data_IF_655725559187
#
_entry.id   IF_655725559187
#
_cell.length_a   1.000
_cell.length_b   1.000
_cell.length_c   1.000
_cell.angle_alpha   90.00
_cell.angle_beta   90.00
_cell.angle_gamma   90.00
#
_symmetry.space_group_name_H-M   'P 1'
#
loop_
_entity.id
_entity.type
_entity.pdbx_description
1 polymer ?
#
# COMPACT_ATOMS: atom_id res chain seq x y z
N UNK A 1 3.51 -6.27 21.43
CA UNK A 1 4.73 -7.39 20.35
C UNK A 1 4.75 -6.31 18.87
N UNK A 2 6.27 -5.23 19.38
CA UNK A 2 6.35 -4.59 18.19
C UNK A 2 8.17 -4.32 18.17
N UNK A 3 8.53 -3.45 16.97
CA UNK A 3 9.68 -3.47 17.38
C UNK A 3 10.65 -4.66 16.49
N UNK A 4 9.92 -5.06 15.76
CA UNK A 4 10.43 -6.72 15.09
C UNK A 4 11.11 -6.19 13.65
N UNK A 5 12.14 -6.81 13.54
CA UNK A 5 12.74 -6.22 12.29
C UNK A 5 12.69 -8.25 10.74
N UNK A 6 11.67 -7.72 10.23
CA UNK A 6 11.31 -8.85 9.38
C UNK A 6 12.57 -8.70 8.00
N UNK A 7 13.37 -9.13 7.47
CA UNK A 7 14.08 -8.63 6.36
C UNK A 7 14.81 -10.03 5.72
N UNK A 8 15.07 -9.42 4.36
CA UNK A 8 15.66 -10.72 3.71
C UNK A 8 15.04 -11.89 3.43
N UNK A 9 13.72 -11.65 3.51
CA UNK A 9 13.25 -13.09 3.08
C UNK A 9 12.58 -13.63 1.63
N UNK A 10 12.39 -14.56 1.21
CA UNK A 10 11.91 -15.09 0.05
C UNK A 10 10.68 -15.74 0.33
N UNK A 11 9.72 -15.38 0.07
CA UNK A 11 8.46 -16.02 0.48
C UNK A 11 7.51 -16.06 -0.82
N UNK A 12 7.48 -17.35 -1.07
CA UNK A 12 6.67 -17.77 -2.01
C UNK A 12 5.48 -18.84 -1.67
N UNK A 13 4.82 -19.46 -2.66
CA UNK A 13 4.08 -20.95 -2.64
C UNK A 13 2.79 -20.57 -1.33
N UNK A 14 2.57 -19.34 -0.87
CA UNK A 14 1.74 -19.74 0.27
C UNK A 14 0.45 -20.18 0.03
N UNK A 15 -0.92 -20.21 0.64
CA UNK A 15 -2.05 -20.50 0.36
C UNK A 15 -2.50 -18.89 0.58
N UNK A 16 -2.07 -18.42 1.45
CA UNK A 16 -2.51 -16.72 1.90
C UNK A 16 -1.56 -15.83 1.83
N UNK A 17 -1.47 -14.85 3.02
CA UNK A 17 -0.94 -13.86 2.84
C UNK A 17 0.34 -13.70 3.05
N UNK A 18 1.62 -13.19 2.49
CA UNK A 18 2.73 -13.17 3.29
C UNK A 18 3.38 -12.93 4.10
N UNK A 19 3.51 -11.64 5.18
CA UNK A 19 3.80 -10.90 5.98
C UNK A 19 2.65 -10.54 6.33
N UNK A 20 2.30 -10.29 8.09
CA UNK A 20 1.45 -9.69 8.28
C UNK A 20 2.03 -9.01 9.35
N UNK A 21 1.99 -8.34 10.07
CA UNK A 21 1.83 -7.29 11.48
C UNK A 21 0.74 -6.66 11.58
N UNK A 22 -0.21 -7.24 12.50
CA UNK A 22 -0.92 -6.81 13.02
C UNK A 22 -1.65 -6.77 14.57
N UNK A 23 -2.31 -5.78 14.54
CA UNK A 23 -3.00 -5.55 16.25
C UNK A 23 -4.62 -5.45 16.17
N UNK A 24 -5.38 -5.93 15.00
CA UNK A 24 -6.87 -6.30 14.92
C UNK A 24 -7.18 -6.51 16.15
N UNK A 25 -8.15 -5.73 17.15
CA UNK A 25 -8.41 -6.16 18.12
C UNK A 25 -10.36 -5.52 17.85
N UNK A 26 -11.20 -6.40 18.38
CA UNK A 26 -12.61 -6.21 18.50
C UNK A 26 -12.76 -5.89 19.69
N UNK A 27 -13.53 -4.39 19.86
CA UNK A 27 -13.59 -3.83 21.18
C UNK A 27 -15.09 -4.65 21.63
N UNK A 28 -15.07 -5.58 22.36
CA UNK A 28 -16.25 -6.55 22.74
C UNK A 28 -16.18 -6.92 24.36
N UNK A 29 -16.59 -5.71 25.39
CA UNK A 29 -16.61 -6.60 26.25
C UNK A 29 -17.69 -7.81 26.73
N UNK A 30 -18.16 -8.22 26.32
CA UNK A 30 -18.67 -9.74 26.31
C UNK A 30 -17.46 -10.75 25.84
N UNK A 31 -16.26 -10.47 25.35
CA UNK A 31 -15.05 -11.54 24.87
C UNK A 31 -15.57 -12.15 24.22
N UNK A 32 -16.52 -12.12 22.75
CA UNK A 32 -17.06 -13.28 22.51
C UNK A 32 -15.94 -12.40 20.57
N UNK A 33 -15.77 -11.28 20.42
CA UNK A 33 -15.19 -11.10 19.19
C UNK A 33 -13.43 -10.90 19.12
N UNK A 34 -13.05 -10.96 18.04
CA UNK A 34 -12.03 -11.30 17.44
C UNK A 34 -10.90 -10.64 18.93
N UNK A 35 -9.59 -11.22 19.36
CA UNK A 35 -9.04 -10.92 19.96
C UNK A 35 -9.33 -10.10 21.52
N UNK A 36 -11.04 -10.24 21.49
CA UNK A 36 -11.76 -9.12 22.72
C UNK A 36 -11.11 -10.02 24.23
N UNK A 37 -10.86 -10.71 24.17
CA UNK A 37 -10.77 -11.52 25.12
C UNK A 37 -9.46 -11.49 25.48
N UNK A 38 -8.99 -10.69 25.26
CA UNK A 38 -7.03 -10.18 25.54
C UNK A 38 -7.11 -8.53 26.01
N UNK A 39 -7.92 -8.13 25.69
CA UNK A 39 -8.05 -6.59 25.97
C UNK A 39 -7.83 -6.51 27.61
N UNK A 40 -6.80 -5.70 28.54
CA UNK A 40 -7.44 -5.26 29.93
C UNK A 40 -8.23 -3.84 29.51
N UNK A 41 -9.69 -4.06 30.18
CA UNK A 41 -10.17 -3.31 30.12
C UNK A 41 -10.40 -1.81 30.97
N UNK A 42 -8.84 -2.18 32.33
CA UNK A 42 -8.84 -1.39 33.13
C UNK A 42 -7.51 -0.33 32.79
N UNK A 43 -7.17 -1.12 31.69
CA UNK A 43 -5.80 -0.01 31.24
C UNK A 43 -6.56 0.62 29.65
N UNK A 44 -7.30 -0.08 29.37
CA UNK A 44 -8.30 0.77 28.23
C UNK A 44 -9.06 2.21 28.43
N UNK A 45 -9.67 1.86 29.81
CA UNK A 45 -10.32 3.19 30.29
C UNK A 45 -9.66 4.07 30.81
N UNK A 46 -8.20 4.06 31.63
CA UNK A 46 -7.31 5.04 31.49
C UNK A 46 -6.58 5.55 30.75
N UNK A 47 -6.73 4.55 29.60
CA UNK A 47 -6.41 5.50 28.86
C UNK A 47 -6.89 5.91 27.80
N UNK A 48 -8.45 5.89 27.58
CA UNK A 48 -9.17 5.84 26.26
C UNK A 48 -10.64 6.88 27.51
N UNK A 49 -10.39 6.84 28.23
CA UNK A 49 -11.44 6.99 29.40
C UNK A 49 -12.68 6.16 29.59
N UNK A 50 -13.53 6.26 30.15
CA UNK A 50 -14.58 5.17 31.35
C UNK A 50 -16.00 4.79 29.96
N UNK A 51 -15.92 3.73 29.62
CA UNK A 51 -17.18 3.23 28.51
C UNK A 51 -16.27 3.74 27.29
N UNK A 52 -15.11 3.97 26.88
CA UNK A 52 -14.70 4.20 25.73
C UNK A 52 -15.06 2.91 24.55
N UNK A 53 -15.42 3.28 23.51
CA UNK A 53 -16.14 2.31 22.26
C UNK A 53 -15.44 2.44 21.24
N UNK A 54 -14.62 1.42 20.20
CA UNK A 54 -14.47 1.93 18.93
C UNK A 54 -14.98 1.04 18.24
N UNK A 55 -15.17 1.29 16.71
CA UNK A 55 -16.06 0.15 15.69
C UNK A 55 -14.32 0.29 14.59
N UNK A 56 -14.10 -0.57 14.70
CA UNK A 56 -12.97 -1.17 13.16
C UNK A 56 -12.51 -0.57 12.07
N UNK A 57 -14.42 -0.91 11.60
CA UNK A 57 -14.69 -0.89 10.50
C UNK A 57 -14.77 0.95 10.28
N UNK A 58 -14.91 1.47 10.63
CA UNK A 58 -15.28 3.19 10.51
C UNK A 58 -13.84 3.54 10.85
N UNK A 59 -13.65 4.75 10.09
CA UNK A 59 -12.33 5.66 10.47
C UNK A 59 -12.70 6.34 11.90
N UNK A 60 -11.96 6.42 12.50
CA UNK A 60 -12.17 7.09 14.09
C UNK A 60 -11.58 8.28 13.75
N UNK A 61 -10.96 9.15 13.27
CA UNK A 61 -9.99 10.21 13.03
C UNK A 61 -8.86 10.27 13.88
N UNK A 62 -7.58 10.71 13.15
CA UNK A 62 -6.44 10.83 13.68
C UNK A 62 -6.45 11.22 15.03
N UNK A 63 -6.93 11.95 15.90
CA UNK A 63 -7.01 12.27 17.38
C UNK A 63 -7.62 11.19 18.18
N UNK A 64 -8.18 10.58 17.67
CA UNK A 64 -9.00 9.18 18.30
C UNK A 64 -8.28 7.91 18.44
N UNK A 65 -7.40 7.83 16.80
CA UNK A 65 -6.45 7.02 16.73
C UNK A 65 -5.20 6.96 17.98
N UNK A 66 -5.18 8.18 17.98
CA UNK A 66 -4.06 8.86 18.67
C UNK A 66 -4.21 8.35 20.25
N UNK A 67 -5.27 8.83 20.91
CA UNK A 67 -5.90 8.35 22.09
C UNK A 67 -5.72 6.79 22.57
N UNK A 68 -5.89 6.04 21.48
CA UNK A 68 -5.67 4.36 21.08
C UNK A 68 -4.41 4.05 21.43
N UNK A 69 -3.10 4.67 20.59
CA UNK A 69 -2.14 4.63 19.78
C UNK A 69 -1.27 3.62 21.07
N UNK A 70 -1.06 4.29 22.46
CA UNK A 70 -0.24 3.56 23.29
C UNK A 70 -0.76 1.82 23.18
N UNK A 71 -2.09 1.63 23.30
CA UNK A 71 -2.15 0.17 23.49
C UNK A 71 -2.14 -0.60 22.12
N UNK A 72 -1.56 -0.06 21.02
CA UNK A 72 -1.95 -0.77 19.90
C UNK A 72 -0.27 -1.07 19.82
N UNK A 73 0.04 -2.09 20.36
CA UNK A 73 1.02 -2.77 20.64
C UNK A 73 2.28 -3.53 19.34
N UNK A 74 1.50 -3.70 17.88
CA UNK A 74 1.83 -4.06 16.52
C UNK A 74 2.46 -2.64 16.06
N UNK A 75 3.73 -2.29 16.18
CA UNK A 75 3.96 -0.91 16.08
C UNK A 75 5.56 -0.86 15.59
N UNK A 76 6.59 0.09 14.81
CA UNK A 76 7.55 0.02 14.55
C UNK A 76 8.17 -0.87 14.20
N UNK A 77 7.21 -1.61 13.86
CA UNK A 77 8.08 -2.88 13.10
C UNK A 77 9.11 -2.18 12.03
N UNK A 78 9.99 -3.07 11.11
CA UNK A 78 10.81 -3.07 9.93
C UNK A 78 10.58 -3.96 9.25
N UNK A 79 10.14 -3.61 7.88
CA UNK A 79 9.90 -4.71 7.36
C UNK A 79 10.37 -4.46 5.44
N UNK A 80 11.68 -4.72 5.62
CA UNK A 80 12.60 -4.89 4.27
C UNK A 80 13.85 -5.81 3.48
N UNK A 81 13.56 -5.15 2.14
CA UNK A 81 14.09 -6.36 1.44
C UNK A 81 13.58 -7.46 1.31
N UNK A 82 12.42 -7.59 1.56
CA UNK A 82 11.78 -9.18 1.21
C UNK A 82 10.84 -9.19 -0.33
N UNK A 83 11.22 -10.55 -1.09
CA UNK A 83 11.06 -11.12 -2.07
C UNK A 83 9.56 -11.73 -1.73
N UNK A 84 8.36 -11.38 -2.18
CA UNK A 84 7.33 -11.80 -1.94
C UNK A 84 6.45 -12.44 -3.62
N UNK A 85 6.12 -13.42 -3.50
CA UNK A 85 5.84 -13.90 -4.89
C UNK A 85 5.05 -15.08 -5.11
N UNK A 86 3.64 -15.32 -5.57
CA UNK A 86 2.96 -16.45 -5.63
C UNK A 86 2.43 -17.10 -3.95
N UNK A 87 1.90 -15.75 -3.90
CA UNK A 87 1.45 -15.56 -2.48
C UNK A 87 -0.38 -15.89 -2.13
N UNK A 88 -1.19 -16.08 -1.66
CA UNK A 88 -2.52 -15.97 -1.83
C UNK A 88 -2.97 -17.19 -2.89
N UNK A 89 -2.69 -18.56 -2.94
CA UNK A 89 -2.62 -19.48 -4.13
C UNK A 89 -4.00 -20.03 -3.81
N UNK A 90 -4.84 -20.16 -2.77
CA UNK A 90 -6.24 -20.78 -2.59
C UNK A 90 -6.99 -19.51 -1.65
N UNK A 91 -6.66 -19.20 -0.51
CA UNK A 91 -7.75 -17.92 0.45
C UNK A 91 -7.57 -16.51 -0.71
N UNK A 92 -8.30 -16.28 -0.68
CA UNK A 92 -8.78 -14.49 -0.98
C UNK A 92 -8.77 -13.67 0.37
N UNK A 93 -8.71 -12.23 -0.15
CA UNK A 93 -8.67 -11.26 0.88
C UNK A 93 -7.75 -11.15 1.70
N UNK A 94 -6.34 -10.99 1.13
CA UNK A 94 -4.75 -11.83 2.12
C UNK A 94 -3.89 -10.36 1.05
N UNK A 95 -2.96 -10.48 1.34
CA UNK A 95 -1.78 -9.42 0.91
C UNK A 95 -0.18 -10.06 0.48
N UNK A 96 0.42 -9.44 0.06
CA UNK A 96 1.47 -9.50 0.02
C UNK A 96 2.34 -9.14 1.21
N UNK A 97 2.18 -7.46 2.03
CA UNK A 97 2.50 -7.76 2.81
C UNK A 97 1.16 -7.00 3.99
N UNK A 98 0.56 -7.09 4.97
CA UNK A 98 -0.50 -6.53 5.32
C UNK A 98 -0.02 -6.31 6.78
N UNK A 99 -0.44 -4.47 7.10
CA UNK A 99 -0.60 -4.06 8.10
C UNK A 99 -1.67 -3.34 8.57
N UNK A 100 -1.91 -3.74 9.93
CA UNK A 100 -3.38 -3.82 10.26
C UNK A 100 -3.60 -3.48 11.46
N UNK A 101 -4.84 -2.42 11.88
CA UNK A 101 -4.88 -2.11 13.46
C UNK A 101 -3.96 -1.97 14.39
N UNK A 102 -2.82 -1.55 13.93
CA UNK A 102 -1.62 -1.40 14.46
C UNK A 102 -1.53 -0.06 15.27
N UNK A 103 -0.16 0.38 16.07
CA UNK A 103 0.85 1.42 16.26
C UNK A 103 1.30 2.36 15.41
N UNK A 104 1.71 3.14 15.48
CA UNK A 104 2.49 4.36 14.45
C UNK A 104 3.81 3.29 14.19
N UNK A 105 4.85 4.24 14.00
CA UNK A 105 6.60 3.79 12.78
C UNK A 105 6.52 2.71 12.07
N UNK A 106 5.84 1.96 11.82
CA UNK A 106 5.96 0.45 10.91
C UNK A 106 6.85 1.31 9.80
N UNK A 107 7.34 0.51 9.08
CA UNK A 107 8.27 0.77 7.85
C UNK A 107 8.12 -0.57 7.20
N UNK A 108 7.60 -0.35 6.01
CA UNK A 108 7.39 -1.44 4.73
C UNK A 108 8.53 -0.99 3.36
N UNK A 109 9.66 -1.26 3.68
CA UNK A 109 10.70 -0.54 2.49
C UNK A 109 11.59 -1.66 1.68
N UNK A 110 11.76 -0.95 0.84
CA UNK A 110 12.32 -1.77 -0.78
C UNK A 110 12.36 -3.28 -0.61
N UNK A 111 11.03 -4.10 -0.69
CA UNK A 111 10.21 -4.65 -0.50
C UNK A 111 9.65 -5.34 -2.51
N UNK A 112 10.18 -6.65 -2.92
CA UNK A 112 9.23 -6.51 -4.28
C UNK A 112 8.61 -7.93 -3.76
N UNK A 113 7.10 -7.19 -4.10
CA UNK A 113 5.43 -7.41 -3.93
C UNK A 113 5.36 -7.82 -5.47
N UNK A 114 5.49 -9.72 -5.69
CA UNK A 114 5.03 -9.76 -7.68
C UNK A 114 6.38 -10.87 -8.10
N UNK A 115 6.39 -11.53 -8.93
CA UNK A 115 4.53 -11.95 -9.73
C UNK A 115 3.77 -12.62 -8.44
N UNK A 116 2.47 -12.42 -8.73
CA UNK A 116 1.70 -12.81 -7.51
C UNK A 116 0.05 -13.41 -8.95
N UNK A 117 0.32 -14.00 -9.27
CA UNK A 117 -0.80 -14.46 -10.19
C UNK A 117 -2.30 -15.26 -9.45
N UNK A 118 -2.92 -14.97 -8.11
CA UNK A 118 -3.65 -15.46 -7.71
C UNK A 118 -4.93 -14.68 -8.19
N UNK A 119 -6.14 -15.86 -8.24
CA UNK A 119 -7.58 -15.02 -8.79
C UNK A 119 -7.99 -14.03 -7.72
N UNK A 120 -7.85 -14.95 -6.90
CA UNK A 120 -8.34 -14.45 -5.07
C UNK A 120 -7.61 -13.36 -4.35
N UNK A 121 -6.70 -12.39 -4.70
CA UNK A 121 -5.54 -11.57 -4.69
C UNK A 121 -5.98 -10.17 -3.93
N UNK A 122 -6.05 -10.17 -2.90
CA UNK A 122 -6.63 -8.79 -2.81
C UNK A 122 -5.44 -7.83 -3.09
N UNK A 123 -4.49 -7.76 -2.44
CA UNK A 123 -3.90 -6.49 -2.27
C UNK A 123 -2.44 -6.50 -2.43
N UNK A 124 -1.17 -5.73 -3.10
CA UNK A 124 0.07 -5.84 -2.79
C UNK A 124 0.72 -5.66 -1.26
N UNK A 125 0.42 -4.61 -0.77
CA UNK A 125 0.84 -3.96 0.69
C UNK A 125 -0.57 -3.20 0.93
N UNK A 126 -1.36 -3.86 2.21
CA UNK A 126 -2.17 -2.81 3.30
C UNK A 126 -2.38 -2.32 4.34
N UNK A 127 -2.81 -1.06 4.23
CA UNK A 127 -3.14 -0.27 5.77
C UNK A 127 -4.36 -0.44 5.62
N UNK A 128 -4.75 -1.43 6.99
CA UNK A 128 -6.13 -1.86 7.33
C UNK A 128 -6.86 -0.99 9.06
N UNK A 129 -7.68 -1.63 8.85
CA UNK A 129 -8.60 -1.49 9.96
C UNK A 129 -8.30 -0.24 11.12
N UNK A 130 -8.06 1.00 10.45
CA UNK A 130 -7.83 2.19 10.85
C UNK A 130 -6.58 2.42 11.05
N UNK A 131 -5.61 2.14 10.14
CA UNK A 131 -4.02 2.07 10.55
C UNK A 131 -3.58 3.31 9.69
N UNK A 132 -2.63 4.27 10.93
CA UNK A 132 -2.22 5.25 10.79
C UNK A 132 -0.54 5.42 11.10
N UNK A 133 0.41 6.09 10.29
CA UNK A 133 1.91 6.33 10.54
C UNK A 133 2.44 5.26 10.14
N UNK A 134 1.99 4.49 9.20
CA UNK A 134 3.08 3.74 8.25
C UNK A 134 3.81 4.26 6.91
N UNK A 135 4.72 3.91 7.05
CA UNK A 135 5.65 4.31 5.74
C UNK A 135 6.09 3.69 4.97
N UNK A 136 5.54 3.18 3.56
CA UNK A 136 5.33 2.69 2.83
C UNK A 136 6.70 3.08 1.43
N UNK A 137 7.83 2.97 1.54
CA UNK A 137 9.05 3.33 0.87
C UNK A 137 10.02 2.52 -0.33
N UNK A 138 10.01 2.77 -1.48
CA UNK A 138 11.20 2.46 -2.04
C UNK A 138 10.73 1.01 -2.38
N UNK A 139 9.54 0.56 -2.64
CA UNK A 139 8.89 -1.14 -2.56
C UNK A 139 8.62 -1.06 -4.24
N UNK A 140 8.76 -2.07 -4.77
CA UNK A 140 8.77 -2.87 -6.30
C UNK A 140 7.40 -3.84 -5.82
N UNK A 141 6.08 -3.58 -6.88
CA UNK A 141 5.05 -3.94 -6.59
C UNK A 141 4.73 -4.24 -7.97
N UNK A 142 4.38 -5.26 -8.26
CA UNK A 142 3.99 -5.62 -9.86
C UNK A 142 3.45 -6.88 -10.19
N UNK A 143 2.86 -7.29 -11.08
CA UNK A 143 1.89 -8.56 -11.65
C UNK A 143 1.06 -9.01 -10.90
N UNK A 144 0.41 -8.18 -10.00
CA UNK A 144 -0.64 -8.59 -8.94
C UNK A 144 -1.83 -8.87 -9.53
N UNK A 145 -2.30 -10.18 -9.47
CA UNK A 145 -3.48 -10.70 -9.65
C UNK A 145 -4.85 -10.25 -9.07
N UNK A 146 -6.09 -11.10 -8.94
CA UNK A 146 -7.33 -10.68 -8.41
C UNK A 146 -7.76 -9.33 -8.48
N UNK A 147 -8.11 -8.56 -7.60
CA UNK A 147 -7.97 -7.05 -7.42
C UNK A 147 -7.15 -6.15 -8.31
N UNK A 148 -6.06 -6.66 -8.20
CA UNK A 148 -4.66 -6.08 -8.88
C UNK A 148 -4.53 -4.74 -8.27
N UNK A 149 -4.45 -4.24 -6.60
CA UNK A 149 -4.41 -3.60 -6.45
C UNK A 149 -2.68 -3.48 -5.57
N UNK A 150 -2.20 -2.74 -5.65
CA UNK A 150 -0.77 -2.88 -5.45
C UNK A 150 -0.30 -2.20 -4.07
N UNK A 151 -1.25 -1.35 -3.58
CA UNK A 151 -1.57 -0.53 -2.08
C UNK A 151 -2.93 -0.08 -1.65
N UNK A 152 -2.95 -0.40 -0.32
CA UNK A 152 -4.52 0.38 -0.12
C UNK A 152 -4.16 1.05 1.00
N UNK A 153 -4.47 1.96 1.34
CA UNK A 153 -4.71 2.87 2.23
C UNK A 153 -6.12 3.05 3.39
N UNK A 154 -6.00 2.93 4.29
CA UNK A 154 -7.12 3.16 5.35
C UNK A 154 -6.38 4.26 6.50
N UNK A 155 -6.61 5.16 6.37
CA UNK A 155 -6.09 6.22 7.74
C UNK A 155 -4.58 6.75 6.89
N UNK A 156 -4.19 7.61 7.56
CA UNK A 156 -3.22 8.16 7.21
C UNK A 156 -1.33 7.92 7.27
N UNK A 157 -1.38 7.94 6.18
CA UNK A 157 0.09 7.41 5.67
C UNK A 157 0.79 7.49 4.68
N UNK A 158 2.32 7.20 4.47
CA UNK A 158 3.22 7.36 3.61
C UNK A 158 3.55 7.14 2.62
N UNK A 159 3.22 6.88 1.21
CA UNK A 159 3.40 6.19 0.10
C UNK A 159 4.46 6.96 -0.72
N UNK A 160 5.45 6.58 -0.42
CA UNK A 160 6.84 7.13 -1.30
C UNK A 160 8.09 6.53 -1.65
N UNK A 161 8.25 7.18 -3.11
CA UNK A 161 9.09 6.39 -4.16
C UNK A 161 9.05 5.21 -4.17
N UNK A 162 7.45 4.43 -4.32
CA UNK A 162 7.64 2.88 -4.88
C UNK A 162 7.41 2.89 -6.33
N UNK A 163 7.79 1.85 -6.74
CA UNK A 163 7.19 1.42 -8.28
C UNK A 163 6.09 0.59 -8.19
N UNK A 164 5.02 0.85 -8.61
CA UNK A 164 3.74 0.64 -8.73
C UNK A 164 3.66 -0.16 -10.78
N UNK A 165 4.29 -1.43 -10.54
CA UNK A 165 4.50 -2.03 -12.18
C UNK A 165 3.28 -2.38 -12.49
N UNK A 166 3.32 -3.15 -13.65
CA UNK A 166 1.87 -3.97 -14.53
C UNK A 166 1.13 -4.88 -13.67
N UNK A 167 0.06 -4.32 -13.54
CA UNK A 167 -0.70 -5.64 -12.85
C UNK A 167 -1.58 -6.64 -13.99
N UNK A 168 -1.66 -7.61 -13.41
CA UNK A 168 -1.93 -9.23 -14.27
C UNK A 168 -3.45 -8.67 -14.76
N UNK A 169 -3.95 -8.60 -14.41
CA UNK A 169 -5.77 -7.40 -14.58
C UNK A 169 -5.81 -6.87 -13.94
N UNK A 170 -6.70 -5.75 -14.72
CA UNK A 170 -7.50 -4.94 -14.36
C UNK A 170 -7.94 -4.64 -13.10
N UNK A 171 -7.02 -3.46 -12.96
CA UNK A 171 -7.16 -3.34 -11.10
C UNK A 171 -8.92 -2.72 -10.89
N UNK A 172 -9.69 -3.43 -9.96
CA UNK A 172 -10.72 -3.03 -9.50
C UNK A 172 -11.10 -1.80 -8.79
N UNK A 173 -10.03 -1.60 -7.99
CA UNK A 173 -9.54 -0.41 -6.85
C UNK A 173 -8.38 0.55 -7.14
N UNK A 174 -8.22 0.15 -8.28
CA UNK A 174 -6.70 1.34 -8.92
C UNK A 174 -5.54 0.56 -8.42
N UNK A 175 -4.58 0.86 -9.07
CA UNK A 175 -3.64 0.49 -8.28
C UNK A 175 -2.80 0.63 -7.00
N UNK A 176 -2.99 2.08 -6.70
CA UNK A 176 -3.16 2.83 -5.36
C UNK A 176 -4.93 2.76 -5.44
N UNK A 177 -5.00 2.47 -3.64
CA UNK A 177 -6.67 2.69 -3.38
C UNK A 177 -6.73 3.26 -2.50
N UNK A 178 -7.50 4.39 -2.54
CA UNK A 178 -7.78 5.11 -1.00
C UNK A 178 -8.99 4.62 -1.08
N UNK A 179 -9.05 4.15 0.56
CA UNK A 179 -10.58 3.32 0.98
C UNK A 179 -11.36 3.71 2.05
N UNK A 180 -10.71 4.61 3.45
CA UNK A 180 -11.31 4.80 4.29
C UNK A 180 -10.46 6.11 5.08
N UNK A 181 -11.33 7.24 4.89
CA UNK A 181 -10.29 8.17 5.63
C UNK A 181 -11.57 9.41 6.40
N UNK A 182 -11.12 10.90 6.33
CA UNK A 182 -10.43 11.65 5.74
C UNK A 182 -8.70 11.15 6.05
N UNK A 183 -8.07 11.33 4.78
CA UNK A 183 -7.18 11.38 4.62
C UNK A 183 -5.82 12.38 4.66
N UNK A 184 -6.41 13.26 5.46
CA UNK A 184 -5.88 13.99 5.54
C UNK A 184 -4.00 14.31 6.56
N UNK A 185 -3.27 14.68 5.77
CA UNK A 185 -1.68 14.41 6.25
C UNK A 185 -1.24 12.79 5.56
N UNK A 186 -1.88 12.22 4.74
CA UNK A 186 -1.30 11.19 3.76
C UNK A 186 -0.48 11.94 3.08
N UNK A 187 0.84 11.27 2.92
CA UNK A 187 1.82 11.56 1.91
C UNK A 187 1.93 10.47 0.33
N UNK A 188 1.64 11.30 -0.74
CA UNK A 188 2.14 10.33 -1.90
C UNK A 188 2.85 10.83 -2.65
N UNK A 189 4.18 10.82 -2.91
CA UNK A 189 4.93 11.27 -3.32
C UNK A 189 6.48 10.49 -4.06
N UNK A 190 6.63 11.34 -5.16
CA UNK A 190 7.91 10.46 -6.46
C UNK A 190 7.40 8.83 -6.82
N UNK A 191 6.10 8.78 -6.65
CA UNK A 191 5.94 7.28 -7.08
C UNK A 191 6.08 7.13 -8.66
N UNK A 192 5.96 6.06 -9.28
CA UNK A 192 6.07 5.51 -10.66
C UNK A 192 4.41 4.41 -10.78
N UNK A 193 3.53 5.02 -11.02
CA UNK A 193 2.29 4.27 -11.79
C UNK A 193 2.37 4.07 -12.79
N UNK A 194 2.27 2.44 -13.66
CA UNK A 194 2.20 2.35 -14.71
C UNK A 194 0.52 1.42 -14.77
N UNK A 195 0.34 1.54 -16.00
CA UNK A 195 -0.54 0.56 -16.17
C UNK A 195 -0.27 0.13 -17.95
N UNK A 196 -1.06 -0.62 -18.31
CA UNK A 196 -0.85 -1.44 -19.70
C UNK A 196 -1.49 -1.18 -20.44
N UNK A 197 -3.17 -0.98 -20.02
CA UNK A 197 -4.20 -0.55 -20.82
C UNK A 197 -5.14 0.72 -20.13
N UNK A 198 -5.54 1.72 -21.10
CA UNK A 198 -6.72 3.02 -20.73
C UNK A 198 -7.88 2.85 -19.96
N UNK A 199 -8.30 1.57 -19.78
CA UNK A 199 -9.16 1.26 -18.81
C UNK A 199 -8.55 0.93 -17.43
N UNK A 200 -7.42 0.67 -16.77
CA UNK A 200 -6.75 0.55 -16.09
C UNK A 200 -6.64 1.79 -15.13
N UNK A 201 -6.79 1.62 -14.04
CA UNK A 201 -6.63 3.15 -12.96
C UNK A 201 -5.40 2.98 -12.35
N UNK A 202 -4.70 4.07 -12.58
CA UNK A 202 -3.89 4.13 -10.77
C UNK A 202 -4.01 4.53 -10.19
N UNK A 203 -5.17 5.15 -9.56
CA UNK A 203 -5.90 5.26 -8.17
C UNK A 203 -7.16 5.34 -8.37
N UNK A 204 -7.60 4.98 -7.51
CA UNK A 204 -9.13 5.05 -6.47
C UNK A 204 -8.96 5.71 -5.35
N UNK A 205 -10.57 6.30 -5.31
CA UNK A 205 -10.90 6.99 -4.45
C UNK A 205 -12.90 6.50 -4.21
N UNK A 206 -12.31 6.39 -2.90
CA UNK A 206 -13.55 5.39 -2.49
C UNK A 206 -13.72 5.21 -0.26
N UNK A 207 -15.00 4.89 -0.55
CA UNK A 207 -15.49 4.77 0.79
C UNK A 207 -16.16 3.05 1.07
N UNK A 208 -15.24 1.99 1.47
CA UNK A 208 -16.33 0.88 1.40
C UNK A 208 -16.46 0.37 2.27
N UNK A 209 -16.71 1.24 3.66
CA UNK A 209 -17.24 1.31 4.93
C UNK A 209 -17.44 2.28 5.53
N UNK A 210 -18.56 2.31 6.73
CA UNK A 210 -18.55 3.02 7.67
C UNK A 210 -19.44 4.28 7.19
N UNK A 211 -19.41 5.58 8.36
CA UNK A 211 -20.33 6.88 7.68
C UNK A 211 -19.08 8.05 7.08
N UNK A 212 -19.63 9.03 6.91
CA UNK A 212 -18.75 10.39 6.64
C UNK A 212 -18.52 10.51 4.91
N UNK A 213 -17.62 11.16 4.27
CA UNK A 213 -16.99 11.32 3.05
C UNK A 213 -15.66 10.24 2.46
N UNK A 214 -16.23 10.00 1.48
CA UNK A 214 -15.33 9.59 0.78
C UNK A 214 -13.50 9.74 0.83
N UNK A 215 -12.70 8.95 0.66
CA UNK A 215 -11.44 9.47 0.85
C UNK A 215 -10.94 10.16 -0.61
N UNK A 216 -10.22 11.05 -0.47
CA UNK A 216 -9.58 11.93 -1.99
C UNK A 216 -8.16 11.91 -2.21
N UNK A 217 -7.49 12.48 -3.55
CA UNK A 217 -6.54 12.44 -2.89
C UNK A 217 -6.60 13.44 -3.09
N UNK A 218 -7.04 14.49 -3.27
CA UNK A 218 -7.01 16.03 -2.86
C UNK A 218 -6.98 16.20 -1.35
N UNK A 219 -6.92 15.22 -0.74
CA UNK A 219 -7.09 15.42 0.70
C UNK A 219 -5.39 15.48 1.04
N UNK A 220 -4.53 14.92 0.65
CA UNK A 220 -3.42 14.36 0.82
C UNK A 220 -1.94 15.22 -0.01
N UNK A 221 -0.94 15.39 0.71
CA UNK A 221 -0.04 15.87 0.14
C UNK A 221 0.39 15.06 -1.36
N UNK A 222 -0.10 15.10 -2.25
CA UNK A 222 0.35 13.86 -3.26
C UNK A 222 1.06 14.81 -4.25
N UNK A 223 2.08 14.93 -4.68
CA UNK A 223 3.01 15.61 -5.19
C UNK A 223 4.05 14.61 -6.20
N UNK A 224 4.60 15.40 -7.26
CA UNK A 224 6.06 14.82 -7.65
C UNK A 224 5.75 13.19 -8.25
N UNK A 225 4.54 12.62 -8.50
CA UNK A 225 4.22 11.28 -8.76
C UNK A 225 4.44 11.51 -10.58
N UNK A 226 4.83 9.88 -11.17
CA UNK A 226 5.16 9.58 -12.65
C UNK A 226 3.77 8.79 -13.00
N UNK A 227 2.66 9.16 -14.09
CA UNK A 227 1.87 8.54 -14.48
C UNK A 227 2.27 8.05 -16.01
N UNK A 228 1.83 6.80 -16.38
CA UNK A 228 2.27 6.09 -17.29
C UNK A 228 1.45 4.72 -17.64
N UNK A 229 0.45 5.23 -18.86
CA UNK A 229 -0.40 4.06 -19.57
C UNK A 229 0.85 3.72 -20.76
N UNK A 230 0.74 2.49 -20.81
CA UNK A 230 1.86 1.82 -22.05
C UNK A 230 1.13 1.98 -23.36
N UNK A 231 -0.15 1.70 -23.10
CA UNK A 231 -0.92 1.69 -24.43
C UNK A 231 -1.46 3.17 -25.03
N UNK A 232 -1.59 3.33 -24.26
CA UNK A 232 -2.03 5.11 -24.99
C UNK A 232 -1.81 6.23 -23.53
N UNK A 233 -0.54 6.94 -23.49
CA UNK A 233 -0.51 7.43 -22.90
C UNK A 233 -1.33 9.04 -22.45
N UNK A 234 -2.14 9.24 -22.84
CA UNK A 234 -2.81 10.58 -23.64
C UNK A 234 -4.04 10.04 -22.49
N UNK A 235 -4.58 9.19 -22.31
CA UNK A 235 -5.34 8.58 -21.19
C UNK A 235 -4.82 9.11 -19.76
N UNK A 236 -3.60 8.83 -19.30
CA UNK A 236 -2.46 9.16 -18.28
C UNK A 236 -2.51 10.51 -18.03
N UNK A 237 -2.73 11.59 -19.87
CA UNK A 237 -2.57 12.97 -19.18
C UNK A 237 -4.10 13.57 -19.07
N UNK A 238 -5.15 12.66 -19.33
CA UNK A 238 -6.72 13.25 -19.29
C UNK A 238 -7.10 13.01 -17.75
N UNK A 239 -6.65 12.18 -16.72
CA UNK A 239 -6.73 11.40 -15.69
C UNK A 239 -5.70 12.67 -14.58
N UNK A 240 -4.75 12.70 -15.24
CA UNK A 240 -3.97 14.25 -14.33
C UNK A 240 -3.59 15.39 -14.32
N UNK A 241 -4.46 15.96 -15.40
CA UNK A 241 -5.40 17.24 -15.47
C UNK A 241 -6.59 17.19 -14.73
N UNK A 242 -7.25 16.18 -14.77
CA UNK A 242 -8.25 15.77 -13.58
C UNK A 242 -8.13 15.90 -12.16
N UNK A 243 -6.95 15.51 -11.57
CA UNK A 243 -6.18 15.60 -10.60
C UNK A 243 -5.71 16.72 -10.23
N UNK A 244 -5.02 17.57 -11.37
CA UNK A 244 -4.87 18.82 -10.84
C UNK A 244 -5.47 20.05 -11.32
N UNK A 245 -6.79 19.56 -11.54
CA UNK A 245 -7.55 20.83 -11.36
C UNK A 245 -8.55 20.79 -10.24
N UNK A 246 -8.37 19.94 -8.76
CA UNK A 246 -8.03 19.82 -7.61
C UNK A 246 -7.09 20.67 -6.62
N UNK A 247 -6.17 21.21 -7.60
CA UNK A 247 -4.99 21.94 -6.81
C UNK A 247 -4.17 20.89 -6.07
N UNK A 248 -4.05 19.48 -6.76
CA UNK A 248 -2.91 18.45 -6.14
C UNK A 248 -2.37 17.69 -7.54
N UNK A 249 -1.26 17.33 -6.37
CA UNK A 249 -0.33 16.58 -7.67
C UNK A 249 0.25 17.45 -8.58
N UNK A 250 0.60 18.66 -9.07
CA UNK A 250 0.86 20.14 -9.78
C UNK A 250 2.33 19.42 -10.33
N UNK A 251 3.16 19.00 -9.35
CA UNK A 251 4.79 18.80 -10.29
C UNK A 251 4.55 17.18 -10.65
N UNK A 252 3.46 16.49 -11.21
CA UNK A 252 3.51 14.94 -11.21
C UNK A 252 3.28 15.38 -12.81
N UNK A 253 3.95 13.78 -13.34
CA UNK A 253 4.33 14.38 -15.02
C UNK A 253 3.52 12.99 -15.48
N UNK A 254 2.90 12.76 -16.91
CA UNK A 254 3.03 11.34 -17.80
C UNK A 254 4.06 11.77 -18.58
N UNK A 255 4.86 10.56 -18.35
CA UNK A 255 5.97 10.60 -19.57
C UNK A 255 6.65 8.96 -19.29
N UNK A 256 7.21 8.32 -20.07
CA UNK A 256 7.61 6.88 -19.86
C UNK A 256 8.63 7.20 -19.20
N UNK A 257 8.25 6.29 -18.11
CA UNK A 257 9.92 5.63 -16.88
C UNK A 257 11.27 5.66 -17.41
N UNK A 258 11.26 5.00 -18.11
CA UNK A 258 12.40 4.67 -19.26
C UNK A 258 12.94 2.81 -18.45
N UNK A 259 12.04 2.49 -18.26
CA UNK A 259 12.27 1.09 -17.39
C UNK A 259 12.79 0.19 -18.79
N UNK A 260 13.78 -0.62 -18.69
CA UNK A 260 14.60 -1.64 -19.38
C UNK A 260 13.84 -2.23 -20.36
N UNK A 261 12.50 -3.23 -19.51
CA UNK A 261 11.74 -3.76 -20.04
C UNK A 261 10.57 -4.23 -18.80
N UNK A 262 9.36 -2.83 -18.75
CA UNK A 262 8.24 -2.96 -17.64
C UNK A 262 7.49 -4.56 -18.32
N UNK A 263 6.90 -4.20 -19.86
CA UNK A 263 6.41 -5.63 -20.18
C UNK A 263 7.03 -7.37 -19.61
N UNK A 264 8.17 -7.21 -19.81
CA UNK A 264 9.16 -8.67 -19.14
C UNK A 264 9.06 -8.42 -17.47
N UNK A 265 8.87 -7.41 -16.92
CA UNK A 265 9.40 -7.38 -15.49
C UNK A 265 10.79 -7.20 -14.65
N UNK A 266 11.33 -6.64 -16.03
CA UNK A 266 12.35 -5.85 -15.85
C UNK A 266 12.24 -4.34 -15.39
N UNK A 267 11.81 -3.71 -14.46
CA UNK A 267 12.27 -2.58 -14.39
C UNK A 267 13.35 -1.76 -13.28
N UNK A 268 14.36 -1.66 -14.24
CA UNK A 268 15.41 -1.23 -13.82
C UNK A 268 15.32 -0.07 -14.93
N UNK A 269 15.48 1.10 -14.48
CA UNK A 269 15.82 2.21 -14.82
C UNK A 269 17.02 2.20 -15.87
N UNK A 270 16.38 2.92 -17.02
CA UNK A 270 18.11 3.65 -17.72
C UNK A 270 18.77 4.73 -17.39
N UNK A 271 19.98 4.77 -17.71
CA UNK A 271 20.82 5.59 -17.21
C UNK A 271 20.53 7.29 -17.11
N UNK A 272 19.54 7.44 -18.68
CA UNK A 272 18.72 8.29 -19.27
C UNK A 272 17.15 9.10 -18.72
N UNK A 273 16.85 7.61 -17.94
CA UNK A 273 15.79 7.46 -17.52
C UNK A 273 14.70 9.61 -17.14
N UNK A 274 13.97 9.65 -17.76
CA UNK A 274 12.83 10.62 -17.22
C UNK A 274 12.71 11.19 -16.01
N UNK A 275 12.68 9.87 -14.98
CA UNK A 275 12.65 9.33 -13.82
C UNK A 275 13.39 9.98 -12.80
N UNK A 276 14.08 10.18 -13.54
CA UNK A 276 16.03 10.04 -12.46
C UNK A 276 15.75 12.17 -12.51
N UNK A 277 15.12 12.71 -13.39
CA UNK A 277 15.25 14.24 -13.86
C UNK A 277 14.41 14.82 -12.82
N UNK A 278 13.44 13.93 -12.96
CA UNK A 278 11.90 14.09 -11.90
C UNK A 278 11.84 14.13 -10.25
N UNK A 279 13.76 13.63 -10.11
CA UNK A 279 13.34 13.65 -8.84
C UNK A 279 13.89 11.74 -8.02
N UNK A 280 12.75 10.75 -8.97
CA UNK A 280 12.65 9.36 -8.51
C UNK A 280 14.25 9.08 -7.64
N UNK A 281 14.43 8.52 -6.82
CA UNK A 281 15.54 7.62 -6.37
C UNK A 281 15.54 6.14 -7.06
N UNK A 282 16.58 5.47 -7.45
CA UNK A 282 16.37 4.49 -8.00
C UNK A 282 16.45 3.43 -7.00
N UNK A 283 15.49 2.48 -7.45
CA UNK A 283 15.25 1.18 -6.54
C UNK A 283 16.79 0.23 -6.34
N UNK A 284 17.24 0.36 -4.96
CA UNK A 284 18.51 -0.67 -5.16
C UNK A 284 18.03 -2.39 -5.36
N UNK A 285 17.38 -2.53 -6.91
CA UNK A 285 16.77 -3.71 -7.28
C UNK A 285 17.84 -4.85 -7.10
N UNK A 286 19.22 -4.67 -7.86
CA UNK A 286 20.06 -5.86 -7.82
C UNK A 286 19.95 -6.18 -5.70
N UNK A 287 20.01 -5.79 -4.96
CA UNK A 287 20.07 -6.13 -3.49
C UNK A 287 18.76 -6.10 -3.35
N UNK A 288 17.66 -5.99 -3.93
CA UNK A 288 16.36 -6.42 -3.35
C UNK A 288 15.61 -7.46 -4.05
N UNK A 289 16.42 -8.30 -5.29
CA UNK A 289 16.26 -9.36 -5.89
C UNK A 289 17.13 -10.25 -6.26
N UNK A 290 16.90 -10.80 -7.21
CA UNK A 290 18.30 -11.87 -7.85
C UNK A 290 18.24 -11.33 -9.32
N UNK A 291 19.55 -11.35 -10.32
CA UNK A 291 20.06 -10.69 -11.28
C UNK A 291 19.06 -11.75 -12.40
N UNK A 292 18.93 -13.12 -12.49
CA UNK A 292 17.53 -13.99 -13.16
C UNK A 292 16.35 -13.67 -12.58
N UNK A 293 16.08 -13.40 -11.47
CA UNK A 293 14.51 -12.44 -11.75
C UNK A 293 14.67 -10.95 -11.97
N UNK A 294 15.36 -10.01 -12.14
CA UNK A 294 15.83 -8.70 -12.44
C UNK A 294 15.50 -8.65 -14.45
N UNK A 295 16.45 -9.97 -15.23
CA UNK A 295 16.05 -10.03 -16.13
C UNK A 295 14.57 -10.22 -17.18
N UNK A 296 13.47 -10.60 -16.21
CA UNK A 296 12.28 -10.89 -16.25
C UNK A 296 12.19 -12.21 -17.20
N UNK A 297 12.81 -13.20 -16.71
CA UNK A 297 12.87 -14.78 -17.06
C UNK A 297 12.74 -15.72 -16.39
N UNK A 298 11.64 -14.58 -14.93
CA UNK A 298 11.35 -15.80 -13.59
C UNK A 298 9.86 -16.52 -13.85
N UNK A 299 10.02 -17.07 -14.28
CA UNK A 299 8.33 -18.12 -14.85
C UNK A 299 7.39 -17.40 -15.52
#
# INVERSE_FOLDING_TARGET
SGDNRIAGNHIHDTPYTGIVCSGRILYDRNGVQECSGTIDWSDLEDQCGKGYVYNIWWYSGLMDWWTREPLLHSRENLIEYNHIHDVMQVMGDGDGIYISGGGGGNVVRFNVVGPCPSPTMAEGIRCDDDQHHTIIHGNLIYAIGGHATGVTLKGVNRVTNNIFGIPLTRPLRGILSLETGPLNGTVVKNNIFLTSLPDQNAISEMRIHGTGRKARLADTDSDNNIYYCLADPESSCERLEKIQSFGTDLHSHVVDPGFVDAPGGNYTLRPDSPALALGFKPLPLDTMMSARERAGSGR
#
